data_IF_279133366716
#
_entry.id   IF_279133366716
#
_cell.length_a   1.000
_cell.length_b   1.000
_cell.length_c   1.000
_cell.angle_alpha   90.00
_cell.angle_beta   90.00
_cell.angle_gamma   90.00
#
_symmetry.space_group_name_H-M   'P 1'
#
loop_
_entity.id
_entity.type
_entity.pdbx_description
1 polymer ?
#
# COMPACT_ATOMS: atom_id res chain seq x y z
N UNK A 1 -2.96 -3.58 11.79
CA UNK A 1 -3.56 -1.87 11.93
C UNK A 1 -1.93 -1.13 11.85
N UNK A 2 -2.26 0.24 11.83
CA UNK A 2 -0.72 1.12 11.45
C UNK A 2 -1.35 2.58 12.31
N UNK A 3 -2.00 2.95 12.58
CA UNK A 3 -2.57 3.71 13.80
C UNK A 3 -3.47 4.02 15.21
N UNK A 4 -3.32 4.33 15.98
CA UNK A 4 -4.38 4.30 17.22
C UNK A 4 -5.70 4.59 16.52
N UNK A 5 -5.60 5.30 15.83
CA UNK A 5 -7.74 5.14 15.05
C UNK A 5 -7.70 3.91 14.81
N UNK A 6 -7.09 3.28 13.44
CA UNK A 6 -7.46 1.71 13.42
C UNK A 6 -7.22 0.86 14.77
N UNK A 7 -6.16 1.17 15.30
CA UNK A 7 -6.03 -0.09 16.47
C UNK A 7 -7.97 0.21 17.23
N UNK A 8 -8.19 1.45 17.72
CA UNK A 8 -9.48 1.48 18.17
C UNK A 8 -10.84 0.72 17.56
N UNK A 9 -10.81 0.98 16.13
CA UNK A 9 -11.92 0.73 15.59
C UNK A 9 -11.56 -0.90 15.36
N UNK A 10 -10.52 -1.33 14.99
CA UNK A 10 -9.99 -2.94 15.00
C UNK A 10 -10.57 -3.95 16.43
N UNK A 11 -10.12 -3.06 17.44
CA UNK A 11 -10.70 -3.69 19.11
C UNK A 11 -12.59 -3.46 19.00
N UNK A 12 -12.65 -3.14 18.72
CA UNK A 12 -13.90 -2.35 18.44
C UNK A 12 -14.72 -3.34 17.86
N UNK A 13 -14.13 -4.49 17.23
CA UNK A 13 -14.56 -5.67 16.58
C UNK A 13 -14.24 -7.13 17.13
N UNK A 14 -13.67 -7.14 18.64
CA UNK A 14 -13.62 -7.68 19.43
C UNK A 14 -12.59 -9.23 18.68
N UNK A 15 -11.29 -8.71 17.90
CA UNK A 15 -10.79 -9.26 17.13
C UNK A 15 -9.79 -10.01 18.47
N UNK A 16 -9.26 -11.58 17.69
CA UNK A 16 -8.55 -12.51 18.58
C UNK A 16 -7.07 -11.53 18.25
N UNK A 17 -6.41 -11.10 17.60
CA UNK A 17 -5.51 -10.85 17.99
C UNK A 17 -5.25 -9.27 16.95
N UNK A 18 -4.51 -8.78 17.09
CA UNK A 18 -3.52 -7.44 16.44
C UNK A 18 -2.35 -6.75 16.31
N UNK A 19 -1.91 -6.81 15.22
CA UNK A 19 -0.69 -6.65 14.97
C UNK A 19 -0.88 -5.28 14.66
N UNK A 20 0.19 -4.45 15.14
CA UNK A 20 0.27 -2.96 15.27
C UNK A 20 1.57 -2.34 14.95
N UNK A 21 1.31 -2.13 13.66
CA UNK A 21 2.60 -1.46 12.79
C UNK A 21 2.81 -0.16 12.80
N UNK A 22 3.14 0.31 12.07
CA UNK A 22 3.49 1.78 11.60
C UNK A 22 4.61 2.62 12.58
N UNK A 23 5.51 3.56 11.74
CA UNK A 23 6.30 4.49 12.29
C UNK A 23 5.70 5.57 13.30
N UNK A 24 6.43 6.07 14.38
CA UNK A 24 6.10 7.12 14.82
C UNK A 24 5.12 7.21 15.72
N UNK A 25 4.56 5.66 16.10
CA UNK A 25 3.88 5.66 17.86
C UNK A 25 3.40 6.41 18.65
N UNK A 26 2.85 7.21 19.36
CA UNK A 26 2.51 8.30 20.02
C UNK A 26 2.70 7.50 21.53
N UNK A 27 2.70 8.17 22.72
CA UNK A 27 2.66 7.60 23.69
C UNK A 27 1.46 7.13 24.50
N UNK A 28 0.19 7.57 23.64
CA UNK A 28 -1.24 7.06 24.05
C UNK A 28 -1.56 5.99 23.25
N UNK A 29 -0.84 6.02 21.96
CA UNK A 29 -1.44 4.81 21.55
C UNK A 29 -0.27 3.66 21.76
N UNK A 30 0.86 3.87 22.32
CA UNK A 30 1.66 2.98 23.08
C UNK A 30 1.05 2.33 24.55
N UNK A 31 0.11 3.56 25.32
CA UNK A 31 -0.89 3.11 25.94
C UNK A 31 -1.92 2.35 25.84
N UNK A 32 -2.53 2.55 24.85
CA UNK A 32 -3.46 1.73 24.26
C UNK A 32 -2.93 0.39 23.67
N UNK A 33 -1.89 -0.10 23.36
CA UNK A 33 -1.54 -1.11 22.92
C UNK A 33 -1.36 -1.65 24.15
N UNK A 34 -0.57 -1.63 25.08
CA UNK A 34 -0.45 -2.04 26.26
C UNK A 34 -1.35 -2.38 27.35
N UNK A 35 -2.67 -1.61 27.33
CA UNK A 35 -4.22 -2.09 27.77
C UNK A 35 -4.34 -3.18 27.25
N UNK A 36 -4.00 -3.35 25.83
CA UNK A 36 -4.39 -4.69 25.39
C UNK A 36 -3.39 -5.47 24.65
N UNK A 37 -2.40 -5.65 25.95
CA UNK A 37 -1.54 -6.28 25.93
C UNK A 37 -1.73 -8.17 25.55
N UNK A 38 -2.91 -8.77 25.67
CA UNK A 38 -2.86 -9.50 25.48
C UNK A 38 -3.39 -9.85 24.46
N UNK A 39 -4.22 -9.26 23.29
CA UNK A 39 -4.15 -9.73 21.92
C UNK A 39 -3.70 -8.63 20.58
N UNK A 40 -2.42 -7.66 21.87
CA UNK A 40 -1.71 -6.24 20.88
C UNK A 40 -0.66 -7.05 20.69
N UNK A 41 0.22 -6.77 19.39
CA UNK A 41 1.67 -7.04 19.03
C UNK A 41 2.13 -6.18 18.33
N UNK A 42 3.09 -5.17 19.07
CA UNK A 42 3.63 -4.29 18.72
C UNK A 42 4.69 -4.31 17.68
N UNK A 43 4.76 -3.67 16.04
CA UNK A 43 6.07 -3.53 15.34
C UNK A 43 6.70 -2.52 15.80
N UNK A 44 7.77 -2.48 15.96
CA UNK A 44 8.81 -1.47 16.79
C UNK A 44 9.30 -1.15 15.71
N UNK A 45 9.64 -0.11 15.72
CA UNK A 45 9.74 0.56 14.16
C UNK A 45 11.56 1.48 14.87
N UNK A 46 11.92 1.22 16.17
CA UNK A 46 13.01 2.23 16.18
C UNK A 46 13.97 1.57 17.39
N UNK A 47 14.85 1.59 17.76
CA UNK A 47 15.36 1.68 19.72
C UNK A 47 14.69 2.29 20.35
N UNK A 48 14.66 4.00 19.88
CA UNK A 48 13.60 4.55 20.66
C UNK A 48 12.36 4.18 20.83
N UNK A 49 11.46 3.43 19.89
CA UNK A 49 10.30 3.19 20.53
C UNK A 49 10.33 2.07 20.54
N UNK A 50 11.40 0.86 21.14
CA UNK A 50 11.50 0.38 21.81
C UNK A 50 11.90 0.71 23.15
N UNK A 51 12.67 1.81 23.26
CA UNK A 51 12.44 2.41 25.02
C UNK A 51 11.00 2.66 25.54
N UNK A 52 10.54 3.48 24.93
CA UNK A 52 9.16 4.50 24.74
C UNK A 52 8.04 3.21 25.44
N UNK A 53 8.11 2.21 24.42
CA UNK A 53 6.91 1.07 24.76
C UNK A 53 7.51 0.52 26.03
N UNK A 54 8.82 -0.07 26.16
CA UNK A 54 9.22 -0.83 27.48
C UNK A 54 8.95 -0.16 28.90
N UNK A 55 8.79 1.38 28.67
CA UNK A 55 8.93 2.86 29.85
C UNK A 55 7.23 2.42 30.05
N UNK A 56 6.29 2.76 28.51
CA UNK A 56 5.04 2.19 28.82
C UNK A 56 4.61 0.98 29.45
N UNK A 57 4.97 -0.05 28.85
CA UNK A 57 4.42 -1.55 29.63
C UNK A 57 4.94 -1.73 30.55
N UNK A 58 6.01 -1.15 31.28
CA UNK A 58 6.29 -0.91 32.78
C UNK A 58 5.30 -0.31 33.64
N UNK A 59 5.13 1.03 33.26
CA UNK A 59 3.83 2.32 34.01
C UNK A 59 2.53 1.46 34.01
N UNK A 60 2.09 0.71 32.67
CA UNK A 60 1.13 -0.08 32.86
C UNK A 60 0.94 -1.28 33.56
N UNK A 61 1.90 -1.94 34.32
CA UNK A 61 2.65 -3.49 34.95
C UNK A 61 2.19 -4.40 33.93
N UNK A 62 2.58 -4.30 32.52
CA UNK A 62 2.05 -5.17 31.68
C UNK A 62 3.44 -5.97 30.72
N UNK A 63 3.41 -6.82 30.33
CA UNK A 63 4.27 -7.57 29.50
C UNK A 63 3.61 -7.99 28.11
N UNK A 64 4.14 -7.38 26.96
CA UNK A 64 3.49 -6.86 25.73
C UNK A 64 4.67 -7.52 24.75
N UNK A 65 3.77 -8.55 23.78
CA UNK A 65 4.36 -8.96 22.68
C UNK A 65 4.63 -7.96 21.74
N UNK A 66 6.35 -7.93 21.10
CA UNK A 66 6.25 -6.88 19.90
C UNK A 66 7.68 -7.90 18.96
N UNK A 67 7.14 -7.18 17.89
CA UNK A 67 8.21 -7.92 16.71
C UNK A 67 9.05 -6.46 16.38
N UNK A 68 10.23 -6.66 15.31
CA UNK A 68 10.91 -5.63 15.20
C UNK A 68 10.64 -5.25 13.48
N UNK A 69 10.84 -4.07 12.73
CA UNK A 69 10.14 -3.65 11.71
C UNK A 69 11.78 -3.66 11.28
N UNK A 70 11.92 -4.10 10.14
CA UNK A 70 13.22 -4.08 9.08
C UNK A 70 13.11 -3.26 8.25
N UNK A 71 14.10 -2.50 7.81
CA UNK A 71 14.44 -1.46 6.49
C UNK A 71 14.70 -1.81 5.45
N UNK A 72 14.31 -2.17 4.23
CA UNK A 72 14.06 -2.68 3.02
C UNK A 72 15.43 -1.97 2.01
N UNK A 73 15.18 -0.64 2.64
CA UNK A 73 16.31 0.54 1.88
C UNK A 73 17.04 1.56 2.81
N UNK A 74 18.31 1.45 2.68
CA UNK A 74 18.54 2.42 3.75
C UNK A 74 18.68 3.52 2.80
N UNK A 75 18.66 3.67 1.79
CA UNK A 75 19.02 4.65 1.32
C UNK A 75 17.70 5.84 0.60
N UNK A 76 16.83 5.30 0.23
CA UNK A 76 15.42 6.19 -0.22
C UNK A 76 14.89 6.18 1.00
N UNK A 77 13.37 6.75 0.60
CA UNK A 77 12.42 7.08 1.44
C UNK A 77 11.81 6.00 2.51
N UNK A 78 12.11 4.84 1.94
CA UNK A 78 11.85 3.90 2.65
C UNK A 78 12.70 3.44 3.87
N UNK A 79 13.89 3.89 4.43
CA UNK A 79 14.63 4.56 5.07
C UNK A 79 13.77 4.76 6.44
N UNK A 80 12.60 5.39 6.49
CA UNK A 80 11.51 6.14 7.18
C UNK A 80 10.96 4.94 8.30
N UNK A 81 11.32 3.82 7.42
CA UNK A 81 10.74 2.38 8.23
C UNK A 81 11.61 0.96 8.58
N UNK A 82 11.68 1.27 9.91
CA UNK A 82 12.02 -0.04 10.81
C UNK A 82 14.18 0.07 10.99
N UNK A 83 14.36 -0.74 10.97
CA UNK A 83 15.46 -0.23 11.58
C UNK A 83 16.33 -1.17 10.35
N UNK A 84 17.94 -0.81 10.34
CA UNK A 84 18.50 -1.55 9.23
C UNK A 84 19.15 -3.03 9.47
N UNK A 85 18.93 -3.80 8.49
CA UNK A 85 19.28 -4.97 8.86
C UNK A 85 20.39 -5.71 9.85
N UNK A 86 21.61 -4.77 9.40
CA UNK A 86 23.19 -5.22 10.08
C UNK A 86 22.81 -4.24 11.44
N UNK A 87 21.77 -3.74 11.87
CA UNK A 87 21.62 -3.72 13.45
C UNK A 87 20.82 -3.94 14.31
N UNK A 88 20.08 -5.59 13.45
CA UNK A 88 18.99 -6.32 14.27
C UNK A 88 20.06 -6.88 15.48
N UNK A 89 20.73 -8.05 15.41
CA UNK A 89 21.59 -8.53 16.26
C UNK A 89 21.75 -7.80 17.55
N UNK A 90 21.83 -6.09 17.65
CA UNK A 90 22.29 -5.06 18.37
C UNK A 90 20.87 -4.53 19.18
N UNK A 91 19.73 -4.83 18.15
CA UNK A 91 18.47 -4.57 18.76
C UNK A 91 17.48 -5.52 19.42
N UNK A 92 17.98 -6.79 19.62
CA UNK A 92 17.92 -8.33 19.99
C UNK A 92 18.14 -7.80 21.14
N UNK A 93 19.69 -7.45 21.33
CA UNK A 93 20.84 -7.19 23.21
C UNK A 93 19.73 -6.09 23.54
N UNK A 94 19.16 -5.16 23.09
CA UNK A 94 18.89 -4.12 23.71
C UNK A 94 17.54 -4.66 24.16
N UNK A 95 16.59 -5.29 23.18
CA UNK A 95 15.47 -5.92 23.88
C UNK A 95 15.61 -6.68 24.90
N UNK A 96 16.81 -7.29 25.26
CA UNK A 96 17.09 -8.31 26.33
C UNK A 96 17.07 -7.51 27.89
N UNK A 97 17.28 -6.67 27.33
CA UNK A 97 17.21 -5.06 28.67
C UNK A 97 16.17 -5.24 28.91
N UNK A 98 14.65 -5.10 28.18
CA UNK A 98 13.51 -4.72 28.54
C UNK A 98 13.02 -5.50 28.84
N UNK A 99 12.45 -6.05 30.16
CA UNK A 99 11.77 -7.12 30.52
C UNK A 99 10.27 -7.41 30.40
N UNK A 100 9.85 -6.21 30.52
CA UNK A 100 8.38 -5.96 30.11
C UNK A 100 8.25 -6.19 27.93
N UNK A 101 8.79 -6.58 27.39
CA UNK A 101 8.82 -6.18 26.20
C UNK A 101 9.03 -7.70 25.63
N UNK A 102 8.00 -8.80 24.87
CA UNK A 102 8.58 -10.38 24.47
C UNK A 102 8.95 -9.93 23.22
N UNK A 103 9.73 -9.74 22.73
CA UNK A 103 10.30 -9.31 21.95
C UNK A 103 10.01 -11.28 21.11
N UNK A 104 9.44 -11.24 19.34
CA UNK A 104 8.93 -12.59 19.24
C UNK A 104 8.82 -12.81 17.86
N UNK A 105 9.37 -11.86 17.55
CA UNK A 105 9.17 -11.33 15.76
C UNK A 105 9.67 -10.79 15.09
N UNK A 106 9.26 -10.71 13.90
CA UNK A 106 10.20 -9.50 12.73
C UNK A 106 9.45 -9.11 11.73
N UNK A 107 9.50 -8.38 11.08
CA UNK A 107 8.35 -7.89 9.94
C UNK A 107 9.62 -6.78 8.77
N UNK A 108 9.29 -7.11 7.77
CA UNK A 108 9.69 -6.33 6.25
C UNK A 108 8.67 -5.64 5.22
N UNK A 109 8.55 -4.75 4.75
CA UNK A 109 7.25 -4.89 3.77
C UNK A 109 8.13 -4.02 2.56
N UNK A 110 7.81 -4.60 1.51
CA UNK A 110 8.21 -3.93 -0.08
C UNK A 110 6.93 -3.57 -0.60
N UNK A 111 7.10 -2.48 -1.46
CA UNK A 111 6.19 -1.96 -2.37
C UNK A 111 6.14 -2.28 -4.11
N UNK A 112 5.08 -2.31 -4.72
CA UNK A 112 5.04 -1.92 -6.18
C UNK A 112 5.85 -3.36 -6.84
N UNK A 113 5.47 -4.47 -5.66
CA UNK A 113 5.83 -5.65 -6.03
C UNK A 113 4.85 -5.89 -7.53
N UNK A 114 5.51 -6.28 -8.54
CA UNK A 114 5.25 -6.83 -9.77
C UNK A 114 5.73 -8.41 -9.82
N UNK A 115 6.57 -8.82 -9.29
CA UNK A 115 7.30 -10.30 -8.76
C UNK A 115 7.71 -10.02 -7.05
N UNK A 116 8.39 -11.68 -6.92
CA UNK A 116 8.55 -11.75 -5.91
C UNK A 116 10.37 -10.96 -5.60
N UNK A 117 10.79 -10.96 -6.23
CA UNK A 117 12.29 -10.50 -6.41
C UNK A 117 12.53 -9.63 -5.35
N UNK A 118 12.18 -8.54 -5.01
CA UNK A 118 12.78 -8.04 -4.06
C UNK A 118 11.67 -8.38 -2.53
N UNK A 119 11.63 -9.25 -2.35
CA UNK A 119 11.18 -9.76 -0.98
C UNK A 119 12.17 -10.88 -0.80
N UNK A 120 12.14 -12.12 -1.91
CA UNK A 120 13.07 -12.65 -1.73
C UNK A 120 14.74 -12.46 -1.72
N UNK A 121 15.14 -11.25 -2.48
CA UNK A 121 16.43 -10.89 -1.97
C UNK A 121 16.54 -10.40 -0.80
N UNK A 122 15.61 -9.67 0.10
CA UNK A 122 15.49 -9.96 1.58
C UNK A 122 15.30 -10.71 2.36
N UNK A 123 14.43 -11.68 2.24
CA UNK A 123 14.72 -12.91 2.93
C UNK A 123 16.03 -13.48 2.36
N UNK A 124 16.98 -13.66 1.74
CA UNK A 124 18.26 -13.98 1.95
C UNK A 124 19.48 -13.79 2.47
N UNK A 125 18.85 -12.19 2.57
CA UNK A 125 19.84 -11.44 3.64
C UNK A 125 19.73 -11.41 5.12
N UNK A 126 18.18 -11.50 4.96
CA UNK A 126 17.99 -12.05 6.64
C UNK A 126 18.25 -13.43 6.87
N UNK A 127 18.30 -14.08 6.13
CA UNK A 127 18.92 -15.57 6.41
C UNK A 127 19.87 -15.68 6.74
N UNK A 128 20.98 -14.76 5.83
CA UNK A 128 22.54 -14.49 6.36
C UNK A 128 23.12 -13.78 7.60
N UNK A 129 21.96 -12.81 8.70
CA UNK A 129 22.39 -12.32 9.64
C UNK A 129 21.81 -13.30 10.73
N UNK A 130 20.67 -14.18 10.03
CA UNK A 130 19.96 -15.44 11.51
C UNK A 130 21.25 -16.39 11.23
N UNK A 131 21.93 -16.40 10.52
CA UNK A 131 22.82 -17.46 10.50
C UNK A 131 23.66 -17.33 12.01
N UNK A 132 23.69 -16.08 12.03
CA UNK A 132 25.06 -15.45 13.30
C UNK A 132 24.35 -15.46 14.71
N UNK A 133 23.07 -15.67 14.68
CA UNK A 133 22.09 -15.50 15.75
C UNK A 133 22.29 -16.74 16.57
N UNK A 134 22.33 -16.83 18.09
CA UNK A 134 22.77 -17.92 19.20
C UNK A 134 21.15 -18.51 18.83
N UNK A 135 21.20 -19.71 19.18
CA UNK A 135 20.17 -20.54 19.52
C UNK A 135 18.90 -19.92 20.33
N UNK A 136 19.53 -19.37 21.38
CA UNK A 136 18.44 -19.06 22.51
C UNK A 136 17.62 -17.44 21.56
N UNK A 137 18.29 -16.78 20.71
CA UNK A 137 17.17 -15.68 20.11
C UNK A 137 16.87 -16.10 19.05
N UNK A 138 17.09 -17.40 18.25
CA UNK A 138 16.44 -17.88 17.29
C UNK A 138 15.18 -18.70 17.97
N UNK A 139 15.13 -19.21 18.86
CA UNK A 139 13.76 -19.76 19.67
C UNK A 139 12.92 -18.87 20.20
N UNK A 140 13.19 -17.46 20.24
CA UNK A 140 12.21 -16.53 20.64
C UNK A 140 11.61 -16.07 19.18
N UNK A 141 12.29 -16.24 18.13
CA UNK A 141 11.22 -15.53 17.08
C UNK A 141 10.31 -16.52 16.75
N UNK A 142 8.95 -16.48 16.76
CA UNK A 142 7.66 -16.85 16.59
C UNK A 142 7.13 -16.72 15.51
N UNK A 143 7.27 -15.75 14.81
CA UNK A 143 6.55 -14.61 14.07
C UNK A 143 7.34 -14.55 12.83
N UNK A 144 7.30 -14.35 11.59
CA UNK A 144 7.65 -13.56 10.35
C UNK A 144 6.77 -13.14 9.49
N UNK A 145 6.84 -11.94 9.34
CA UNK A 145 6.01 -11.14 8.30
C UNK A 145 6.49 -10.35 7.80
N UNK A 146 6.03 -10.95 6.34
CA UNK A 146 7.01 -10.60 5.26
C UNK A 146 6.09 -9.69 4.36
N UNK A 147 5.54 -8.77 4.88
CA UNK A 147 4.82 -7.48 4.14
C UNK A 147 3.73 -8.09 2.89
N UNK A 148 3.66 -6.96 2.16
CA UNK A 148 2.60 -6.98 1.12
C UNK A 148 3.18 -6.36 -0.06
N UNK A 149 2.07 -5.04 -0.39
CA UNK A 149 2.81 -4.55 -2.14
C UNK A 149 2.61 -5.68 -3.22
N UNK A 150 1.83 -6.73 -2.80
CA UNK A 150 1.63 -7.56 -4.31
C UNK A 150 0.74 -6.57 -5.35
N UNK A 151 1.00 -6.72 -6.43
CA UNK A 151 0.45 -6.07 -7.25
C UNK A 151 -0.57 -6.94 -8.25
N UNK A 152 -1.69 -6.95 -8.45
CA UNK A 152 -2.67 -7.61 -8.92
C UNK A 152 -2.13 -7.93 -10.36
N UNK A 153 -2.96 -8.81 -11.09
CA UNK A 153 -2.10 -9.90 -12.16
C UNK A 153 -2.39 -9.18 -13.88
N UNK A 154 -3.66 -7.88 -13.27
CA UNK A 154 -4.02 -7.02 -14.55
C UNK A 154 -2.34 -6.09 -14.43
N UNK A 155 -1.56 -5.66 -13.53
CA UNK A 155 -0.23 -4.92 -14.06
C UNK A 155 -0.88 -3.86 -13.64
N UNK A 156 0.47 -3.07 -13.70
CA UNK A 156 0.44 -1.33 -13.66
C UNK A 156 0.11 -0.83 -14.80
N UNK A 157 -0.88 0.20 -14.89
CA UNK A 157 -1.08 1.06 -16.28
C UNK A 157 -0.27 2.33 -15.90
N UNK A 158 0.42 3.01 -16.68
CA UNK A 158 1.09 4.11 -16.35
C UNK A 158 0.62 5.06 -17.48
N UNK A 159 0.72 6.31 -17.49
CA UNK A 159 0.73 7.21 -18.49
C UNK A 159 1.88 7.48 -18.89
N UNK A 160 2.10 8.21 -20.10
CA UNK A 160 3.65 8.14 -20.83
C UNK A 160 4.29 8.89 -20.09
N UNK A 161 3.63 9.91 -19.58
CA UNK A 161 4.40 11.19 -18.82
C UNK A 161 5.09 10.61 -17.37
N UNK A 162 4.33 9.37 -17.10
CA UNK A 162 4.87 8.51 -15.70
C UNK A 162 6.33 7.55 -15.96
N UNK A 163 6.89 7.06 -17.24
CA UNK A 163 7.47 6.54 -17.77
C UNK A 163 9.02 7.28 -18.21
N UNK A 164 10.19 7.01 -17.85
CA UNK A 164 11.16 7.10 -18.26
C UNK A 164 11.31 7.97 -20.20
N UNK A 165 10.75 6.86 -21.03
CA UNK A 165 10.82 7.23 -22.37
C UNK A 165 9.80 8.50 -22.32
N UNK A 166 8.67 8.43 -21.44
CA UNK A 166 7.52 9.64 -22.07
C UNK A 166 8.10 11.03 -21.37
N UNK A 167 8.76 11.08 -20.22
CA UNK A 167 9.56 12.17 -19.53
C UNK A 167 10.66 12.38 -20.54
N UNK A 168 11.66 11.63 -21.26
CA UNK A 168 12.75 12.00 -22.26
C UNK A 168 12.08 12.79 -23.48
N UNK A 169 10.96 12.03 -23.93
CA UNK A 169 9.96 13.11 -25.52
C UNK A 169 9.29 13.89 -24.79
N UNK A 170 8.57 14.80 -23.35
CA UNK A 170 8.35 15.55 -23.13
C UNK A 170 9.22 16.95 -23.17
N UNK A 171 10.76 16.47 -22.62
CA UNK A 171 11.99 17.06 -22.52
C UNK A 171 12.51 17.90 -23.81
N UNK A 172 12.44 16.85 -25.01
CA UNK A 172 12.75 17.07 -26.42
C UNK A 172 11.65 17.91 -27.15
N UNK A 173 10.87 17.62 -27.29
CA UNK A 173 9.50 17.76 -28.00
C UNK A 173 9.13 19.97 -27.66
N UNK A 174 10.00 20.14 -26.32
CA UNK A 174 9.26 21.90 -26.02
C UNK A 174 8.40 22.31 -26.78
N UNK A 175 6.85 21.55 -26.81
CA UNK A 175 5.85 22.24 -27.08
C UNK A 175 4.99 21.48 -26.16
N UNK A 176 4.30 22.31 -25.65
CA UNK A 176 3.11 22.53 -24.66
C UNK A 176 1.80 21.72 -25.49
N UNK A 177 2.15 20.72 -26.36
CA UNK A 177 1.51 19.41 -26.58
C UNK A 177 1.03 18.48 -25.99
N UNK A 178 -0.34 18.11 -25.88
CA UNK A 178 -0.66 16.92 -25.30
C UNK A 178 0.20 15.89 -25.33
N UNK A 179 0.69 15.23 -24.43
CA UNK A 179 1.32 13.90 -24.71
C UNK A 179 -0.07 13.05 -25.18
N UNK A 180 0.15 12.12 -26.15
CA UNK A 180 -0.67 11.51 -27.01
C UNK A 180 -1.27 10.87 -26.09
N UNK A 181 -2.75 11.04 -25.66
CA UNK A 181 -3.19 10.37 -24.61
C UNK A 181 -3.90 8.87 -24.66
N UNK A 182 -3.36 8.16 -25.90
CA UNK A 182 -3.65 6.71 -26.57
C UNK A 182 -2.41 5.71 -26.29
N UNK A 183 -1.32 6.53 -25.84
CA UNK A 183 0.22 5.79 -25.72
C UNK A 183 0.31 5.17 -24.22
N UNK A 184 -0.40 4.38 -23.74
CA UNK A 184 -0.46 3.54 -22.67
C UNK A 184 0.44 2.14 -22.04
N UNK A 185 1.42 2.41 -20.80
CA UNK A 185 1.95 1.61 -20.75
C UNK A 185 1.57 0.76 -19.67
N UNK A 186 1.22 -1.03 -20.14
CA UNK A 186 1.16 -1.07 -19.15
C UNK A 186 2.66 -1.93 -18.45
N UNK A 187 2.62 -2.68 -17.19
CA UNK A 187 3.68 -3.11 -16.36
C UNK A 187 3.24 -4.61 -15.72
N UNK A 188 3.47 -5.48 -16.65
CA UNK A 188 2.69 -6.92 -16.09
C UNK A 188 3.25 -7.42 -14.65
N UNK A 189 2.82 -7.76 -13.94
CA UNK A 189 2.54 -8.38 -12.55
C UNK A 189 2.32 -10.06 -12.53
N UNK A 190 3.21 -9.91 -11.79
CA UNK A 190 2.85 -12.34 -11.74
C UNK A 190 1.75 -12.45 -10.84
N UNK A 191 1.22 -13.78 -11.41
CA UNK A 191 0.05 -14.16 -11.05
C UNK A 191 0.23 -14.48 -9.52
N UNK A 192 -0.64 -14.31 -8.57
CA UNK A 192 -0.04 -14.86 -7.16
C UNK A 192 0.26 -16.14 -6.30
N UNK A 193 -0.06 -17.02 -7.24
CA UNK A 193 0.34 -18.31 -7.12
C UNK A 193 2.21 -18.15 -7.31
N UNK A 194 2.34 -17.81 -8.47
CA UNK A 194 4.18 -17.35 -8.54
C UNK A 194 4.77 -17.11 -7.62
N UNK A 195 4.24 -16.11 -6.70
CA UNK A 195 4.45 -15.05 -5.45
C UNK A 195 4.67 -16.16 -5.01
N UNK A 196 3.42 -17.05 -4.01
CA UNK A 196 3.39 -18.29 -3.51
C UNK A 196 4.78 -18.96 -3.51
N UNK A 197 5.09 -19.63 -4.36
CA UNK A 197 5.86 -20.61 -5.15
C UNK A 197 7.41 -20.23 -4.36
N UNK A 198 6.92 -18.46 -5.46
CA UNK A 198 8.77 -18.54 -5.27
C UNK A 198 9.48 -17.73 -3.81
N UNK A 199 8.48 -17.71 -3.03
CA UNK A 199 8.01 -16.46 -1.48
C UNK A 199 8.68 -18.04 -0.73
N UNK A 200 7.80 -19.23 -1.24
CA UNK A 200 7.62 -20.18 -0.09
C UNK A 200 9.24 -21.05 -0.39
N UNK A 201 9.90 -21.06 -1.66
CA UNK A 201 11.14 -21.59 -2.00
C UNK A 201 12.30 -20.74 -1.03
N UNK A 202 12.18 -19.56 -1.17
CA UNK A 202 13.01 -18.21 -0.52
C UNK A 202 13.16 -18.48 0.96
N UNK A 203 11.67 -19.03 1.76
CA UNK A 203 11.75 -18.96 2.64
C UNK A 203 12.38 -20.66 3.37
N UNK A 204 12.04 -21.72 2.29
CA UNK A 204 12.67 -23.10 2.93
C UNK A 204 14.53 -22.70 2.66
N UNK A 205 14.88 -22.01 2.07
CA UNK A 205 16.17 -21.96 1.55
C UNK A 205 17.02 -21.11 2.28
N UNK A 206 16.11 -20.09 3.38
CA UNK A 206 17.52 -19.36 3.86
C UNK A 206 16.55 -19.26 4.92
N UNK A 207 15.36 -19.10 5.25
CA UNK A 207 14.62 -18.89 6.90
C UNK A 207 15.04 -19.87 7.50
N UNK A 208 14.08 -21.06 7.13
CA UNK A 208 13.67 -22.84 7.75
C UNK A 208 15.04 -23.09 8.57
N UNK A 209 16.28 -23.12 7.36
CA UNK A 209 17.16 -23.61 8.28
C UNK A 209 17.96 -23.43 9.44
N UNK A 210 17.42 -22.07 10.02
CA UNK A 210 17.66 -21.66 11.16
C UNK A 210 16.45 -21.61 11.93
N UNK A 211 15.22 -20.65 12.03
CA UNK A 211 14.16 -20.68 12.51
C UNK A 211 13.23 -21.05 11.30
N UNK A 212 11.82 -21.64 12.44
CA UNK A 212 10.70 -22.24 11.70
C UNK A 212 9.31 -21.06 12.09
N UNK A 213 8.93 -20.20 11.79
CA UNK A 213 8.26 -18.95 12.48
C UNK A 213 6.82 -19.43 11.58
N UNK A 214 5.53 -18.60 12.45
CA UNK A 214 4.42 -18.65 11.51
C UNK A 214 5.13 -17.20 10.60
N UNK A 215 4.27 -17.60 9.17
CA UNK A 215 4.77 -16.29 8.23
C UNK A 215 3.23 -15.39 8.28
N UNK A 216 3.29 -14.63 8.43
CA UNK A 216 2.82 -13.33 8.25
C UNK A 216 2.25 -12.82 6.74
N UNK A 217 1.32 -12.26 6.44
CA UNK A 217 1.29 -11.70 5.07
C UNK A 217 0.64 -10.61 4.93
N UNK A 218 0.52 -9.43 4.10
CA UNK A 218 -0.11 -8.18 4.08
C UNK A 218 -0.34 -7.89 2.88
N UNK A 219 -1.08 -8.22 2.32
CA UNK A 219 -2.12 -8.53 0.70
C UNK A 219 -3.09 -7.44 0.37
N UNK A 220 -2.94 -6.12 0.79
CA UNK A 220 -4.27 -5.05 0.80
C UNK A 220 -4.13 -4.76 -0.21
N UNK A 221 -3.64 -3.90 -1.61
CA UNK A 221 -4.19 -4.27 -2.98
C UNK A 221 -4.78 -5.44 -3.52
N UNK A 222 -4.06 -6.23 -3.60
CA UNK A 222 -4.42 -7.76 -4.36
C UNK A 222 -5.53 -7.89 -3.48
N UNK A 223 -6.27 -8.06 -2.40
CA UNK A 223 -7.68 -8.48 -1.94
C UNK A 223 -8.59 -7.02 -2.46
N UNK A 224 -8.18 -6.12 -1.59
CA UNK A 224 -8.92 -4.93 -2.15
C UNK A 224 -9.44 -3.88 -3.64
N UNK A 225 -8.41 -4.13 -4.56
CA UNK A 225 -8.45 -3.31 -5.92
C UNK A 225 -9.86 -3.61 -6.57
N UNK A 226 -10.16 -4.95 -6.82
CA UNK A 226 -11.52 -5.45 -7.70
C UNK A 226 -12.53 -5.01 -6.88
N UNK A 227 -12.59 -4.62 -5.50
CA UNK A 227 -13.99 -4.90 -4.63
C UNK A 227 -14.40 -3.12 -4.33
N UNK A 228 -14.03 -2.30 -5.54
CA UNK A 228 -14.80 -0.75 -5.72
C UNK A 228 -14.75 -0.42 -6.87
N UNK A 229 -15.03 0.36 -7.60
CA UNK A 229 -15.69 1.02 -8.60
C UNK A 229 -15.83 2.57 -9.09
N UNK A 230 -15.91 3.64 -9.30
CA UNK A 230 -16.41 4.84 -9.23
C UNK A 230 -16.89 4.79 -10.53
N UNK A 231 -18.24 5.38 -10.18
CA UNK A 231 -19.17 6.29 -11.12
C UNK A 231 -19.27 7.73 -11.55
N UNK A 232 -18.75 8.48 -13.08
CA UNK A 232 -19.27 9.86 -12.88
C UNK A 232 -20.02 9.83 -13.86
N UNK A 233 -21.26 10.90 -13.87
CA UNK A 233 -21.85 11.32 -14.90
C UNK A 233 -21.23 12.37 -15.43
N UNK A 234 -21.35 12.68 -16.93
CA UNK A 234 -20.92 13.66 -17.43
C UNK A 234 -22.56 14.74 -17.55
N UNK A 235 -21.71 16.06 -16.78
CA UNK A 235 -22.53 17.13 -16.68
C UNK A 235 -22.48 18.13 -17.75
N UNK A 236 -21.25 18.21 -18.70
CA UNK A 236 -21.11 19.32 -18.99
C UNK A 236 -20.36 18.67 -20.53
N UNK A 237 -20.56 18.95 -21.70
CA UNK A 237 -19.52 18.79 -23.07
C UNK A 237 -19.04 19.95 -23.69
N UNK A 238 -17.59 20.45 -23.25
CA UNK A 238 -17.10 21.68 -24.23
C UNK A 238 -17.05 21.66 -25.29
N UNK A 239 -16.65 20.05 -25.77
CA UNK A 239 -16.37 19.51 -27.32
C UNK A 239 -16.69 18.12 -27.33
N UNK A 240 -15.87 17.47 -29.11
CA UNK A 240 -16.09 16.08 -29.06
C UNK A 240 -14.61 15.62 -28.36
N UNK A 241 -13.66 16.49 -27.60
CA UNK A 241 -12.46 16.23 -26.87
C UNK A 241 -12.15 16.77 -25.70
N UNK A 242 -13.41 17.57 -24.68
CA UNK A 242 -13.53 17.91 -23.42
C UNK A 242 -14.71 18.41 -23.02
N UNK A 243 -15.23 17.05 -21.77
CA UNK A 243 -16.43 16.36 -21.10
C UNK A 243 -15.88 16.84 -19.66
N UNK A 244 -16.98 17.39 -18.76
CA UNK A 244 -16.68 17.68 -17.50
C UNK A 244 -17.63 16.77 -16.78
N UNK A 245 -17.30 16.01 -15.62
CA UNK A 245 -18.77 15.07 -15.24
C UNK A 245 -18.38 15.46 -13.49
N UNK A 246 -19.51 14.92 -12.81
CA UNK A 246 -20.36 15.26 -11.67
C UNK A 246 -19.22 15.66 -10.35
N UNK A 247 -18.45 14.22 -10.32
CA UNK A 247 -17.18 13.89 -9.49
C UNK A 247 -15.75 14.70 -9.92
N UNK A 248 -15.05 15.04 -8.66
CA UNK A 248 -13.98 15.29 -9.17
C UNK A 248 -12.72 14.64 -8.45
N UNK A 249 -11.28 14.42 -8.72
CA UNK A 249 -10.31 13.71 -7.77
C UNK A 249 -10.40 13.71 -6.39
N UNK A 250 -10.56 14.95 -5.62
CA UNK A 250 -10.96 15.03 -4.20
C UNK A 250 -11.80 13.36 -3.85
N UNK A 251 -12.02 12.62 -4.67
CA UNK A 251 -13.17 11.34 -3.81
C UNK A 251 -11.66 10.48 -3.83
N UNK A 252 -10.75 10.12 -4.74
CA UNK A 252 -9.80 9.38 -5.18
C UNK A 252 -8.18 9.92 -4.32
N UNK A 253 -7.97 11.18 -4.24
CA UNK A 253 -6.53 11.87 -4.27
C UNK A 253 -5.89 11.84 -4.97
N UNK A 254 -5.30 13.18 -4.98
CA UNK A 254 -4.79 14.03 -5.62
C UNK A 254 -3.63 13.19 -6.62
N UNK A 255 -3.02 12.73 -5.88
CA UNK A 255 -1.32 12.01 -6.45
C UNK A 255 -1.52 11.27 -7.84
N UNK A 256 -2.52 10.67 -8.15
CA UNK A 256 -2.43 9.53 -8.87
C UNK A 256 -2.82 9.43 -10.40
N UNK A 257 -3.48 10.79 -10.54
CA UNK A 257 -4.05 10.78 -11.65
C UNK A 257 -3.22 11.54 -12.72
N UNK A 258 -2.00 12.24 -12.29
CA UNK A 258 -0.70 12.48 -13.70
C UNK A 258 0.14 11.46 -13.95
N UNK A 259 0.17 10.34 -12.87
CA UNK A 259 1.08 9.22 -13.76
C UNK A 259 0.55 7.98 -13.99
N UNK A 260 -0.60 7.58 -12.93
CA UNK A 260 -1.73 5.94 -13.40
C UNK A 260 -2.81 6.53 -14.72
N UNK A 261 -2.50 5.19 -15.45
CA UNK A 261 -3.55 5.29 -16.59
C UNK A 261 -4.90 4.55 -15.49
N UNK A 262 -6.14 4.91 -15.84
CA UNK A 262 -7.09 4.24 -15.44
C UNK A 262 -8.19 4.65 -16.67
N UNK A 263 -8.67 3.21 -17.22
CA UNK A 263 -9.56 2.96 -18.36
C UNK A 263 -10.61 3.84 -17.85
N UNK A 264 -11.16 4.89 -18.48
CA UNK A 264 -12.74 5.30 -18.35
C UNK A 264 -13.80 4.45 -18.75
N UNK A 265 -14.55 3.58 -19.13
CA UNK A 265 -15.85 2.83 -20.00
C UNK A 265 -17.00 3.96 -19.60
N UNK A 266 -17.44 4.43 -21.00
CA UNK A 266 -18.51 4.97 -21.12
C UNK A 266 -19.45 4.20 -21.10
N UNK A 267 -20.28 3.76 -19.80
CA UNK A 267 -21.49 2.47 -19.91
C UNK A 267 -22.82 2.35 -20.56
N UNK A 268 -23.45 3.97 -21.07
CA UNK A 268 -24.36 4.63 -21.56
C UNK A 268 -24.23 3.89 -23.03
N UNK A 269 -23.19 3.92 -23.93
CA UNK A 269 -22.73 4.29 -25.09
C UNK A 269 -20.99 3.21 -25.02
N UNK A 270 -21.62 2.01 -24.65
CA UNK A 270 -20.31 1.00 -24.81
C UNK A 270 -19.62 0.49 -25.78
N UNK A 271 -18.52 0.57 -26.08
CA UNK A 271 -17.43 0.42 -27.38
C UNK A 271 -15.66 -0.17 -26.80
N UNK A 272 -15.58 -0.94 -27.34
CA UNK A 272 -13.85 -1.21 -27.29
C UNK A 272 -12.86 -0.35 -27.46
N UNK A 273 -13.65 1.05 -28.19
CA UNK A 273 -12.97 1.73 -29.50
C UNK A 273 -12.68 2.88 -28.04
N UNK A 274 -11.42 2.72 -27.99
CA UNK A 274 -10.78 3.86 -27.06
C UNK A 274 -11.04 5.51 -27.71
N UNK A 275 -11.12 6.84 -27.55
CA UNK A 275 -10.80 8.03 -27.74
C UNK A 275 -10.36 8.88 -27.24
N UNK A 276 -9.52 9.63 -27.88
CA UNK A 276 -9.14 11.14 -27.31
C UNK A 276 -10.02 11.78 -26.65
N UNK A 277 -10.54 11.79 -25.28
CA UNK A 277 -10.87 13.08 -24.51
C UNK A 277 -10.77 13.05 -23.18
N UNK A 278 -10.17 15.04 -22.56
CA UNK A 278 -10.21 15.24 -21.26
C UNK A 278 -10.99 15.28 -20.65
N UNK A 279 -11.18 13.87 -20.32
CA UNK A 279 -12.18 13.61 -18.92
C UNK A 279 -11.80 14.43 -17.89
N UNK A 280 -12.46 15.88 -17.08
CA UNK A 280 -12.27 16.62 -16.38
C UNK A 280 -13.27 16.31 -15.26
N UNK A 281 -13.12 17.16 -13.79
CA UNK A 281 -13.56 16.80 -12.66
C UNK A 281 -14.74 18.54 -12.46
N UNK A 282 -15.40 18.60 -11.61
CA UNK A 282 -16.27 19.69 -11.70
C UNK A 282 -15.41 20.60 -10.53
N UNK A 283 -14.07 20.33 -9.98
CA UNK A 283 -12.95 21.02 -9.50
C UNK A 283 -12.81 22.30 -10.01
N UNK A 284 -12.66 23.56 -9.01
CA UNK A 284 -11.77 24.56 -9.95
C UNK A 284 -10.70 24.64 -9.66
N UNK A 285 -9.94 23.28 -10.36
CA UNK A 285 -8.78 23.61 -10.55
C UNK A 285 -7.90 23.03 -11.83
N UNK A 286 -7.11 23.08 -12.79
CA UNK A 286 -7.04 22.34 -14.18
C UNK A 286 -6.67 20.78 -13.78
N UNK A 287 -5.46 20.50 -12.80
CA UNK A 287 -5.43 19.02 -12.02
C UNK A 287 -6.96 18.21 -11.79
N UNK A 288 -7.89 18.81 -11.83
CA UNK A 288 -9.24 17.68 -11.93
C UNK A 288 -9.57 16.90 -12.71
N UNK A 289 -8.48 16.03 -13.60
CA UNK A 289 -8.19 15.45 -14.29
C UNK A 289 -8.48 13.78 -14.54
N UNK A 290 -9.38 13.08 -14.64
CA UNK A 290 -9.91 11.75 -14.93
C UNK A 290 -8.73 11.00 -15.72
N UNK A 291 -8.72 11.44 -16.59
CA UNK A 291 -7.87 10.73 -17.67
C UNK A 291 -8.29 11.59 -19.20
N UNK A 292 -7.40 10.99 -20.20
CA UNK A 292 -7.07 11.91 -21.41
C UNK A 292 -7.89 11.23 -22.38
N UNK A 293 -8.61 10.18 -22.22
CA UNK A 293 -9.54 9.12 -22.94
C UNK A 293 -10.45 8.06 -22.39
N UNK A 294 -11.22 7.85 -23.35
CA UNK A 294 -12.74 6.82 -22.80
C UNK A 294 -12.70 5.45 -23.68
N UNK A 295 -13.16 4.81 -23.13
CA UNK A 295 -13.58 3.61 -24.46
C UNK A 295 -15.58 3.68 -24.49
N UNK A 296 -15.70 3.63 -25.69
CA UNK A 296 -17.16 3.99 -25.99
C UNK A 296 -17.39 4.69 -27.43
N UNK A 297 -18.41 4.60 -27.88
CA UNK A 297 -19.11 5.01 -29.49
C UNK A 297 -18.96 6.50 -29.35
N UNK A 298 -19.31 7.32 -28.37
CA UNK A 298 -19.58 8.60 -28.40
C UNK A 298 -19.68 9.22 -27.01
N UNK A 299 -19.14 10.25 -26.85
CA UNK A 299 -19.64 10.76 -25.08
C UNK A 299 -20.55 11.87 -25.17
N UNK A 300 -21.88 11.94 -23.98
CA UNK A 300 -22.72 13.21 -24.31
C UNK A 300 -23.07 13.57 -23.05
N UNK A 301 -23.51 14.43 -22.84
CA UNK A 301 -24.25 14.90 -21.43
C UNK A 301 -25.11 13.95 -21.14
N UNK A 302 -25.03 13.75 -19.95
CA UNK A 302 -25.96 12.55 -18.85
C UNK A 302 -25.44 10.96 -19.11
N UNK A 303 -24.17 10.71 -19.97
CA UNK A 303 -23.53 9.52 -19.74
C UNK A 303 -23.04 9.31 -18.76
N UNK A 304 -22.92 7.94 -18.45
CA UNK A 304 -22.54 7.39 -17.29
C UNK A 304 -21.27 6.99 -17.59
N UNK A 305 -20.03 7.16 -17.27
CA UNK A 305 -18.65 6.37 -16.99
C UNK A 305 -18.28 5.47 -15.97
N UNK A 306 -17.52 4.62 -15.89
CA UNK A 306 -16.82 3.91 -15.04
C UNK A 306 -15.55 3.91 -15.29
N UNK A 307 -15.24 4.04 -13.85
CA UNK A 307 -13.57 3.66 -13.67
C UNK A 307 -13.31 2.35 -12.59
N UNK A 308 -13.06 1.24 -13.22
CA UNK A 308 -13.21 0.02 -12.94
C UNK A 308 -11.86 -0.10 -11.57
N UNK A 309 -11.98 -0.52 -11.02
CA UNK A 309 -10.38 -1.73 -9.72
C UNK A 309 -10.03 -0.51 -8.86
N UNK A 310 -10.93 0.19 -8.31
CA UNK A 310 -10.29 1.38 -7.33
C UNK A 310 -10.85 0.91 -6.22
N UNK A 311 -10.43 -0.23 -5.41
CA UNK A 311 -10.48 -0.78 -4.08
C UNK A 311 -9.21 -0.35 -3.43
N UNK A 312 -7.99 0.07 -3.60
CA UNK A 312 -6.86 0.25 -2.79
C UNK A 312 -6.71 1.75 -3.24
N UNK A 313 -6.62 1.97 -2.24
CA UNK A 313 -5.63 3.58 -2.64
C UNK A 313 -5.87 4.98 -3.12
N UNK A 314 -7.81 4.79 -3.39
CA UNK A 314 -8.11 5.64 -3.90
C UNK A 314 -9.23 6.48 -2.78
N UNK A 315 -10.40 5.60 -3.12
CA UNK A 315 -11.72 6.10 -2.03
C UNK A 315 -11.12 6.70 -0.17
N UNK A 316 -10.03 5.38 0.20
CA UNK A 316 -9.41 5.93 1.15
C UNK A 316 -8.92 7.23 1.55
N UNK A 317 -8.08 7.52 0.51
CA UNK A 317 -7.39 8.47 0.55
C UNK A 317 -8.88 9.97 0.11
N UNK A 318 -10.08 9.92 -0.16
CA UNK A 318 -10.65 11.56 -0.41
C UNK A 318 -10.68 11.73 0.62
N UNK A 319 -10.85 13.19 0.20
CA UNK A 319 -10.76 14.61 1.50
C UNK A 319 -11.89 15.63 0.50
N UNK A 320 -12.90 16.12 1.46
CA UNK A 320 -13.57 17.19 1.19
C UNK A 320 -12.62 18.33 0.33
N UNK A 321 -13.26 18.78 -0.59
CA UNK A 321 -12.75 20.16 -1.15
C UNK A 321 -13.43 19.89 -2.46
N UNK A 322 -14.44 21.60 -2.09
CA UNK A 322 -15.04 22.02 -3.16
C UNK A 322 -16.36 21.18 -3.11
N UNK A 323 -16.29 20.00 -3.37
CA UNK A 323 -17.23 19.00 -3.53
C UNK A 323 -17.61 18.19 -2.35
N UNK A 324 -18.77 17.73 -2.22
CA UNK A 324 -19.01 16.78 -1.02
C UNK A 324 -18.44 15.24 -1.86
N UNK A 325 -17.86 14.36 -0.48
CA UNK A 325 -17.43 13.24 -0.83
C UNK A 325 -18.62 12.21 -1.76
N UNK A 326 -18.37 12.19 -2.51
CA UNK A 326 -19.61 10.74 -3.04
C UNK A 326 -20.02 9.57 -2.12
N UNK A 327 -21.11 9.53 -2.28
CA UNK A 327 -22.04 8.75 -1.52
C UNK A 327 -21.28 6.86 -2.15
N UNK A 328 -21.46 6.20 -1.22
CA UNK A 328 -21.21 4.54 -1.56
C UNK A 328 -22.40 3.91 -1.88
N UNK A 329 -22.69 3.38 -2.74
CA UNK A 329 -23.51 2.28 -2.76
C UNK A 329 -23.03 0.60 -2.88
N UNK A 330 -23.48 -0.29 -2.34
CA UNK A 330 -23.09 -1.50 -2.19
C UNK A 330 -23.94 -2.16 -3.24
N UNK A 331 -23.48 -2.87 -4.27
CA UNK A 331 -23.70 -4.23 -4.51
C UNK A 331 -24.46 -5.91 -4.06
N UNK A 332 -25.42 -6.42 -4.21
CA UNK A 332 -25.85 -6.75 -3.54
C UNK A 332 -25.44 -8.07 -4.39
N UNK A 333 -24.09 -9.28 -3.63
CA UNK A 333 -23.73 -10.42 -4.16
C UNK A 333 -25.86 -11.04 -5.53
#
# INVERSE_FOLDING_TARGET
VSSGEELKKALAHSPQEVVFSGPGKTEDELELACRNAKIVTVLIDSFGELKRLSSMAALTGVKIRAGVRLTVDERGLWRKFGIPLKRLSAFFEEAKRCPQIDLCGMQFHTSWNMDASQQTAFLKRLGEILAGFDKADLKRIRFLDIGGGYWPFEGEWLQPAATPEGKLKECLESSHGFVDGLDHRCVDALPIDRFATALSEALKAYIFPHVRPVIFCEPGRWISQAGMHILLRVVDKKDDQLVITDGGIQAVGWERFEHDYFPLINLSRPALKERECLVCGSLCTPHDLWGYSYFGQSIEVGDVLLLPTQGAYTYSLRQEFIKAIPKEAFLEP
#
